data_IF_148995923328
#
_entry.id   IF_148995923328
#
_cell.length_a   1.000
_cell.length_b   1.000
_cell.length_c   1.000
_cell.angle_alpha   90.00
_cell.angle_beta   90.00
_cell.angle_gamma   90.00
#
_symmetry.space_group_name_H-M   'P 1'
#
loop_
_entity.id
_entity.type
_entity.pdbx_description
1 polymer ?
#
# COMPACT_ATOMS: atom_id res chain seq x y z
N UNK A 1 -15.47 -3.53 3.56
CA UNK A 1 -15.57 -2.52 3.58
C UNK A 1 -14.64 -1.56 2.24
N UNK A 2 -15.15 -1.15 1.56
CA UNK A 2 -14.15 -0.42 -0.02
C UNK A 2 -12.31 0.23 0.72
N UNK A 3 -12.14 -0.47 0.32
CA UNK A 3 -10.38 0.62 0.52
C UNK A 3 -10.89 1.57 -0.25
N UNK A 4 -10.07 2.78 0.29
CA UNK A 4 -9.99 4.16 -0.87
C UNK A 4 -8.47 4.70 -1.55
N UNK A 5 -8.54 4.49 -2.96
CA UNK A 5 -7.60 4.80 -3.76
C UNK A 5 -7.07 5.89 -3.20
N UNK A 6 -5.94 6.32 -2.90
CA UNK A 6 -4.76 7.56 -2.42
C UNK A 6 -3.56 7.30 -3.29
N UNK A 7 -3.49 8.75 -3.86
CA UNK A 7 -1.90 9.03 -4.04
C UNK A 7 -0.80 9.57 -3.51
N UNK A 8 -0.41 8.20 -3.21
CA UNK A 8 0.88 8.69 -1.97
C UNK A 8 2.27 9.10 -3.07
N UNK A 9 2.94 10.61 -2.40
CA UNK A 9 4.46 10.77 -2.92
C UNK A 9 5.33 9.64 -1.79
N UNK A 10 6.18 9.56 -2.63
CA UNK A 10 7.32 9.08 -1.91
C UNK A 10 8.74 8.63 -2.54
N UNK A 11 9.46 8.98 -2.04
CA UNK A 11 10.69 8.88 -2.80
C UNK A 11 10.64 7.33 -3.45
N UNK A 12 11.64 7.46 -4.83
CA UNK A 12 12.29 6.19 -5.60
C UNK A 12 12.79 5.09 -4.63
N UNK A 13 13.90 5.59 -4.31
CA UNK A 13 14.55 4.71 -3.61
C UNK A 13 14.04 4.20 -2.84
N UNK A 14 13.01 4.83 -1.40
CA UNK A 14 11.91 4.19 -0.88
C UNK A 14 11.15 3.27 -1.31
N UNK A 15 10.30 3.15 -2.44
CA UNK A 15 9.63 2.43 -3.42
C UNK A 15 10.44 1.25 -3.96
N UNK A 16 11.67 1.32 -3.91
CA UNK A 16 12.31 0.11 -4.51
C UNK A 16 12.42 -0.84 -2.96
N UNK A 17 13.08 -0.25 -2.10
CA UNK A 17 13.50 -0.93 -0.71
C UNK A 17 12.19 -1.33 -0.16
N UNK A 18 10.73 -0.93 -0.45
CA UNK A 18 9.29 -1.16 0.03
C UNK A 18 9.28 -2.54 -0.57
N UNK A 19 9.18 -2.52 -2.48
CA UNK A 19 9.23 -3.62 -3.18
C UNK A 19 10.00 -5.03 -2.81
N UNK A 20 10.95 -4.42 -2.75
CA UNK A 20 12.20 -5.97 -2.06
C UNK A 20 11.42 -6.54 -0.82
N UNK A 21 11.35 -5.49 -0.25
CA UNK A 21 10.32 -6.48 1.44
C UNK A 21 9.75 -6.92 1.25
N UNK A 22 8.64 -6.81 0.28
CA UNK A 22 6.87 -6.99 0.36
C UNK A 22 7.48 -8.37 -0.79
N UNK A 23 8.69 -8.22 -1.39
CA UNK A 23 9.00 -9.55 -2.36
C UNK A 23 9.42 -10.82 -1.27
N UNK A 24 10.51 -10.26 -0.94
CA UNK A 24 10.88 -11.36 0.67
C UNK A 24 9.72 -11.42 1.43
N UNK A 25 8.74 -11.00 1.74
CA UNK A 25 7.59 -11.87 2.55
C UNK A 25 6.01 -12.06 1.91
N UNK A 26 6.20 -12.45 -0.06
CA UNK A 26 5.55 -12.86 -0.45
C UNK A 26 4.14 -11.91 -0.24
N UNK A 27 4.00 -10.78 -0.36
CA UNK A 27 3.03 -9.99 -0.43
C UNK A 27 3.53 -8.82 -1.68
N UNK A 28 1.95 -8.14 -1.84
CA UNK A 28 2.25 -6.88 -2.46
C UNK A 28 2.65 -5.67 -1.59
N UNK A 29 3.09 -4.69 -2.06
CA UNK A 29 3.61 -3.84 -2.34
C UNK A 29 2.64 -2.93 -1.24
N UNK A 30 1.39 -2.90 -1.92
CA UNK A 30 0.21 -2.24 -1.08
C UNK A 30 -0.06 -2.69 0.35
N UNK A 31 -0.59 -4.33 0.06
CA UNK A 31 -0.29 -4.72 1.15
C UNK A 31 0.84 -4.64 2.67
N UNK A 32 2.44 -4.64 2.02
CA UNK A 32 3.06 -3.81 2.89
C UNK A 32 3.12 -2.90 3.45
N UNK A 33 2.65 -1.73 2.78
CA UNK A 33 2.54 -0.33 3.17
C UNK A 33 1.41 -0.71 4.02
N UNK A 34 0.36 -0.90 4.07
CA UNK A 34 -0.73 -0.91 4.78
C UNK A 34 -0.82 -1.70 6.22
N UNK A 35 0.37 -2.81 5.85
CA UNK A 35 0.55 -3.59 7.06
C UNK A 35 1.87 -2.62 7.91
N UNK A 36 2.68 -2.23 7.19
CA UNK A 36 3.38 -1.11 7.81
C UNK A 36 2.94 0.23 8.55
N UNK A 37 2.10 0.57 7.83
CA UNK A 37 1.11 2.31 8.41
C UNK A 37 0.20 1.71 9.53
N UNK A 38 0.01 0.35 9.31
CA UNK A 38 -1.25 0.16 10.41
C UNK A 38 -0.23 -0.21 11.78
N UNK A 39 0.69 -0.99 12.14
CA UNK A 39 1.89 -1.24 13.01
C UNK A 39 2.40 -0.40 13.61
N UNK A 40 2.52 1.54 12.69
CA UNK A 40 3.15 2.35 13.62
C UNK A 40 2.02 2.70 13.76
N UNK A 41 0.77 2.92 13.32
CA UNK A 41 -0.22 3.86 13.92
C UNK A 41 -0.49 2.60 15.39
N UNK A 42 -0.53 1.82 15.49
CA UNK A 42 -0.84 1.06 16.64
C UNK A 42 0.54 1.33 17.77
N UNK A 43 1.87 1.11 17.27
CA UNK A 43 2.43 1.87 18.46
C UNK A 43 2.97 2.99 18.62
N UNK A 44 2.54 3.94 17.75
CA UNK A 44 1.74 5.39 18.56
C UNK A 44 0.67 5.33 18.96
N UNK A 45 -0.41 4.59 19.34
CA UNK A 45 -1.62 4.66 20.34
C UNK A 45 -2.66 5.10 19.78
N UNK A 46 -2.08 5.28 18.01
CA UNK A 46 -3.70 5.83 17.40
C UNK A 46 -4.33 4.89 17.03
N UNK A 47 -4.33 3.72 16.62
CA UNK A 47 -5.29 2.40 16.66
C UNK A 47 -5.55 1.60 17.84
N UNK A 48 -6.55 0.79 18.13
CA UNK A 48 -6.37 -0.42 18.74
C UNK A 48 -6.05 -1.79 17.76
N UNK A 49 -4.92 -2.46 18.14
CA UNK A 49 -4.43 -3.54 17.41
C UNK A 49 -5.84 -4.62 17.34
N UNK A 50 -6.97 -4.39 15.55
CA UNK A 50 -7.41 -5.26 15.39
C UNK A 50 -6.97 -6.65 14.31
N UNK A 51 -7.41 -8.09 14.92
CA UNK A 51 -6.64 -9.01 14.35
C UNK A 51 -6.89 -8.50 12.48
N UNK A 52 -5.77 -9.35 12.01
CA UNK A 52 -6.05 -9.30 10.41
C UNK A 52 -6.66 -9.99 9.57
N UNK A 53 -7.98 -9.39 9.15
CA UNK A 53 -9.29 -9.63 8.44
C UNK A 53 -8.56 -10.54 6.99
N UNK A 54 -9.29 -11.44 7.08
CA UNK A 54 -9.19 -12.67 5.47
C UNK A 54 -8.11 -11.98 4.34
N UNK A 55 -9.77 -10.35 4.12
CA UNK A 55 -9.59 -10.08 3.02
C UNK A 55 -8.30 -9.27 2.53
N UNK A 56 -7.27 -8.52 3.63
CA UNK A 56 -5.79 -8.33 3.43
C UNK A 56 -4.90 -9.93 2.75
N UNK A 57 -5.51 -10.44 2.87
CA UNK A 57 -4.37 -12.07 2.65
C UNK A 57 -4.74 -12.18 0.89
N UNK A 58 -6.19 -11.83 0.71
CA UNK A 58 -6.68 -12.00 -1.01
C UNK A 58 -6.47 -11.50 -2.01
N UNK A 59 -5.80 -10.10 -1.74
CA UNK A 59 -5.62 -9.25 -3.37
C UNK A 59 -4.31 -8.74 -3.62
N UNK A 60 -3.29 -9.77 -3.85
CA UNK A 60 -2.41 -10.10 -4.36
C UNK A 60 -2.45 -10.66 -5.82
N UNK A 61 -4.11 -10.67 -6.77
CA UNK A 61 -3.90 -10.95 -8.18
C UNK A 61 -4.89 -10.28 -9.00
N UNK A 62 -4.50 -8.83 -8.85
CA UNK A 62 -4.72 -7.44 -9.62
C UNK A 62 -4.13 -6.65 -9.39
N UNK A 63 -3.00 -6.23 -9.94
CA UNK A 63 -2.52 -5.10 -9.99
C UNK A 63 -3.54 -4.61 -10.92
N UNK A 64 -4.12 -3.42 -9.99
CA UNK A 64 -5.13 -2.29 -10.31
C UNK A 64 -4.18 -1.23 -11.42
N UNK A 65 -4.82 -1.13 -12.53
CA UNK A 65 -3.78 0.09 -13.51
C UNK A 65 -3.86 1.17 -12.90
N UNK A 66 -2.92 1.42 -12.74
CA UNK A 66 -2.52 2.70 -11.82
C UNK A 66 -3.59 4.21 -13.19
N UNK A 67 -4.45 5.17 -12.35
CA UNK A 67 -5.24 5.78 -13.39
C UNK A 67 -4.61 6.74 -13.89
N UNK A 68 -4.68 6.45 -15.36
CA UNK A 68 -3.81 7.54 -15.93
C UNK A 68 -4.06 8.79 -15.57
N UNK A 69 -3.42 9.25 -14.89
CA UNK A 69 -3.46 10.93 -14.56
C UNK A 69 -2.84 11.89 -15.81
N UNK A 70 -3.77 12.30 -16.31
CA UNK A 70 -4.22 12.70 -17.94
C UNK A 70 -2.93 13.77 -18.35
N UNK A 71 -1.70 13.62 -19.35
CA UNK A 71 -1.32 14.64 -20.09
C UNK A 71 -2.26 15.59 -19.87
N UNK A 72 -1.99 16.63 -19.36
CA UNK A 72 -2.76 18.52 -19.75
C UNK A 72 -1.58 19.06 -20.09
N UNK A 73 -0.59 18.71 -21.23
CA UNK A 73 -0.21 19.53 -22.11
C UNK A 73 -0.74 20.06 -23.39
N UNK A 74 -1.30 21.42 -23.28
CA UNK A 74 -1.39 22.78 -24.12
C UNK A 74 -1.64 22.32 -25.75
N UNK A 75 -2.98 23.15 -26.47
CA UNK A 75 -2.72 23.73 -27.37
C UNK A 75 -3.84 24.94 -27.23
#
# INVERSE_FOLDING_TARGET
MAKKAFALRIDEQMLQALQHWADDEFRSVNGQIEFLLRDALVKAGRVKRVAPQPADLSADESADPVPDVGSADSH
#
